data_IF_723198624461
#
_entry.id   IF_723198624461
#
_cell.length_a   1.000
_cell.length_b   1.000
_cell.length_c   1.000
_cell.angle_alpha   90.00
_cell.angle_beta   90.00
_cell.angle_gamma   90.00
#
_symmetry.space_group_name_H-M   'P 1'
#
loop_
_entity.id
_entity.type
_entity.pdbx_description
1 polymer ?
#
# COMPACT_ATOMS: atom_id res chain seq x y z
N UNK A 1 81.52 -5.39 -7.72
CA UNK A 1 79.98 -5.60 -8.15
C UNK A 1 79.06 -5.09 -6.78
N UNK A 2 79.03 -3.98 -6.86
CA UNK A 2 77.95 -3.46 -5.67
C UNK A 2 76.69 -2.91 -6.80
N UNK A 3 75.26 -3.07 -6.15
CA UNK A 3 73.63 -2.56 -6.56
C UNK A 3 73.38 -1.25 -6.21
N UNK A 4 73.37 -0.65 -6.93
CA UNK A 4 72.75 0.98 -6.53
C UNK A 4 71.30 1.08 -6.69
N UNK A 5 70.43 0.97 -5.89
CA UNK A 5 69.05 1.27 -5.58
C UNK A 5 68.52 2.13 -6.27
N UNK A 6 67.93 2.52 -7.47
CA UNK A 6 66.86 3.35 -7.48
C UNK A 6 65.82 3.56 -6.96
N UNK A 7 65.41 4.49 -6.16
CA UNK A 7 64.15 4.61 -5.33
C UNK A 7 63.17 5.51 -6.05
N UNK A 8 62.23 5.24 -7.30
CA UNK A 8 61.18 6.64 -7.67
C UNK A 8 59.72 5.99 -7.01
N UNK A 9 59.64 7.52 -6.18
CA UNK A 9 58.84 7.91 -5.40
C UNK A 9 57.54 8.34 -6.63
N UNK A 10 56.65 7.34 -6.97
CA UNK A 10 55.58 7.71 -7.65
C UNK A 10 54.64 8.46 -6.60
N UNK A 11 54.46 9.99 -6.90
CA UNK A 11 53.23 11.23 -6.33
C UNK A 11 52.11 10.38 -7.33
N UNK A 12 50.99 9.59 -6.12
CA UNK A 12 49.55 9.87 -6.94
C UNK A 12 48.85 11.10 -6.93
N UNK A 13 48.78 11.94 -7.59
CA UNK A 13 47.90 12.91 -7.36
C UNK A 13 46.38 12.18 -8.09
N UNK A 14 45.87 12.07 -6.38
CA UNK A 14 44.11 12.06 -6.50
C UNK A 14 43.73 13.41 -7.26
N UNK A 15 43.08 13.45 -8.12
CA UNK A 15 42.16 14.25 -8.97
C UNK A 15 41.07 13.71 -8.03
N UNK A 16 39.83 14.25 -6.97
CA UNK A 16 39.13 14.18 -6.73
C UNK A 16 38.12 15.01 -7.72
N UNK A 17 37.61 13.89 -8.80
CA UNK A 17 36.30 14.41 -9.81
C UNK A 17 35.34 14.35 -8.87
N UNK A 18 34.62 15.35 -8.17
CA UNK A 18 33.34 15.99 -8.20
C UNK A 18 32.56 15.50 -9.44
N UNK A 19 32.04 13.96 -9.13
CA UNK A 19 31.10 13.14 -10.27
C UNK A 19 29.82 14.34 -9.35
N UNK A 20 28.92 14.81 -9.66
CA UNK A 20 27.40 15.21 -9.36
C UNK A 20 26.91 14.09 -9.70
N UNK A 21 26.75 13.04 -9.33
CA UNK A 21 25.98 12.34 -9.69
C UNK A 21 24.31 12.84 -9.43
N UNK A 22 23.98 13.51 -9.85
CA UNK A 22 22.38 13.88 -9.96
C UNK A 22 21.63 13.42 -11.46
N UNK A 23 22.02 11.78 -11.25
CA UNK A 23 21.48 11.39 -12.32
C UNK A 23 20.17 9.90 -12.02
N UNK A 24 20.11 10.24 -10.23
CA UNK A 24 19.29 9.43 -9.80
C UNK A 24 17.47 9.86 -10.16
N UNK A 25 17.59 9.52 -11.30
CA UNK A 25 16.12 9.10 -12.08
C UNK A 25 15.23 8.84 -10.82
N UNK A 26 14.03 9.72 -10.03
CA UNK A 26 13.41 8.49 -9.09
C UNK A 26 13.13 7.21 -9.35
N UNK A 27 12.89 6.47 -8.69
CA UNK A 27 12.54 5.28 -9.15
C UNK A 27 10.95 4.95 -9.51
N UNK A 28 10.57 6.25 -9.19
CA UNK A 28 8.91 6.58 -9.48
C UNK A 28 8.84 6.86 -11.04
N UNK A 29 9.73 7.27 -11.49
CA UNK A 29 10.06 8.36 -12.66
C UNK A 29 10.17 7.20 -13.76
N UNK A 30 10.44 5.84 -13.41
CA UNK A 30 10.79 4.37 -14.21
C UNK A 30 9.46 3.83 -14.46
N UNK A 31 8.35 3.99 -13.50
CA UNK A 31 6.94 3.24 -13.95
C UNK A 31 6.05 4.43 -14.45
N UNK A 32 5.53 2.89 -15.47
CA UNK A 32 5.24 3.53 -16.82
C UNK A 32 4.12 4.01 -16.68
N UNK A 33 3.66 5.37 -17.49
CA UNK A 33 2.64 6.41 -17.26
C UNK A 33 1.45 5.73 -17.35
N UNK A 34 0.85 4.61 -17.84
CA UNK A 34 -0.01 4.01 -17.77
C UNK A 34 -0.01 3.02 -16.32
N UNK A 35 0.87 2.98 -15.88
CA UNK A 35 0.62 2.08 -14.59
C UNK A 35 0.08 2.93 -13.45
N UNK A 36 -1.04 3.16 -13.29
CA UNK A 36 -1.60 4.07 -12.17
C UNK A 36 -3.12 3.90 -11.82
N UNK A 37 -3.45 4.55 -10.51
CA UNK A 37 -4.90 4.08 -10.21
C UNK A 37 -4.78 5.56 -10.06
N UNK A 38 -5.89 6.40 -10.68
CA UNK A 38 -6.24 7.25 -11.04
C UNK A 38 -5.81 8.47 -11.59
N UNK A 39 -4.42 9.46 -10.72
CA UNK A 39 -3.31 9.77 -10.92
C UNK A 39 -2.47 9.22 -10.20
N UNK A 40 -2.60 8.38 -9.79
CA UNK A 40 -1.14 7.92 -8.36
C UNK A 40 -0.43 6.57 -9.35
N UNK A 41 0.91 6.80 -9.20
CA UNK A 41 1.48 5.42 -10.14
C UNK A 41 2.01 4.76 -9.08
N UNK A 42 1.33 2.84 -9.17
CA UNK A 42 1.83 1.79 -8.16
C UNK A 42 3.21 1.36 -9.03
N UNK A 43 3.97 0.54 -8.05
CA UNK A 43 4.24 -0.92 -8.41
C UNK A 43 3.69 -1.80 -8.61
N UNK A 44 3.64 -2.81 -9.43
CA UNK A 44 3.07 -4.20 -9.72
C UNK A 44 4.52 -5.09 -8.49
N UNK A 45 3.51 -5.40 -7.65
CA UNK A 45 4.89 -6.60 -6.96
C UNK A 45 4.82 -7.69 -7.38
N UNK A 46 6.28 -9.09 -7.06
CA UNK A 46 5.82 -10.11 -7.57
C UNK A 46 4.59 -11.31 -7.19
N UNK A 47 4.07 -12.00 -8.28
CA UNK A 47 2.71 -12.97 -8.27
C UNK A 47 1.74 -12.26 -9.04
N UNK A 48 1.43 -11.63 -9.87
CA UNK A 48 1.11 -10.99 -10.39
C UNK A 48 0.51 -11.90 -11.86
N UNK A 49 -0.71 -12.54 -12.03
CA UNK A 49 -1.08 -13.41 -13.11
C UNK A 49 -2.11 -13.08 -13.99
N UNK A 50 -2.70 -11.44 -13.36
CA UNK A 50 -3.65 -10.94 -14.85
C UNK A 50 -4.21 -9.66 -14.27
N UNK A 51 -3.36 -8.70 -13.91
CA UNK A 51 -3.70 -6.94 -13.40
C UNK A 51 -3.52 -6.21 -14.54
N UNK A 52 -4.31 -5.60 -14.70
CA UNK A 52 -5.27 -5.19 -16.29
C UNK A 52 -4.85 -3.80 -15.56
N UNK A 53 -4.67 -2.78 -16.82
CA UNK A 53 -4.70 -0.79 -16.43
C UNK A 53 -5.90 -0.49 -18.05
N UNK A 54 -6.71 -0.20 -16.97
CA UNK A 54 -7.69 0.79 -17.89
C UNK A 54 -7.95 1.85 -17.86
N UNK A 55 -7.38 3.31 -18.38
CA UNK A 55 -8.17 4.38 -18.19
C UNK A 55 -7.99 4.80 -16.64
N UNK A 56 -7.11 4.82 -15.87
CA UNK A 56 -6.56 4.99 -14.51
C UNK A 56 -7.59 4.06 -13.39
N UNK A 57 -8.00 2.89 -14.00
CA UNK A 57 -8.49 2.32 -13.22
C UNK A 57 -7.82 0.84 -13.49
N UNK A 58 -7.80 -0.22 -11.90
CA UNK A 58 -7.08 -1.30 -12.06
C UNK A 58 -8.31 -2.72 -11.88
N UNK A 59 -7.57 -3.69 -12.57
CA UNK A 59 -8.36 -5.16 -12.57
C UNK A 59 -7.87 -6.03 -12.23
N UNK A 60 -8.32 -7.38 -12.05
CA UNK A 60 -7.97 -8.66 -12.16
C UNK A 60 -6.74 -8.98 -10.44
N UNK A 61 -6.00 -9.83 -10.73
CA UNK A 61 -5.26 -10.84 -9.68
C UNK A 61 -3.93 -10.31 -9.44
N UNK A 62 -2.92 -9.85 -8.85
CA UNK A 62 -1.59 -9.05 -7.34
C UNK A 62 -2.10 -8.06 -6.86
N UNK A 63 -0.64 -7.96 -6.79
CA UNK A 63 -0.24 -6.91 -5.73
C UNK A 63 0.03 -6.21 -6.51
N UNK A 64 -0.24 -4.60 -6.03
CA UNK A 64 0.00 -3.23 -6.19
C UNK A 64 0.87 -2.31 -4.97
N UNK A 65 1.79 -2.19 -4.82
CA UNK A 65 1.97 -1.11 -4.26
C UNK A 65 2.03 0.47 -4.36
N UNK A 66 1.64 1.92 -3.70
CA UNK A 66 2.09 2.80 -4.07
C UNK A 66 2.77 3.16 -4.43
N UNK A 67 3.37 4.43 -5.62
CA UNK A 67 4.84 4.66 -5.92
C UNK A 67 5.42 5.35 -4.93
N UNK A 68 4.88 6.43 -4.15
CA UNK A 68 5.15 7.69 -3.65
C UNK A 68 4.77 6.70 -1.97
N UNK A 69 5.84 6.84 -1.01
CA UNK A 69 5.78 6.62 0.44
C UNK A 69 5.51 6.93 1.37
N UNK A 70 4.54 6.93 2.39
CA UNK A 70 4.30 8.27 2.86
C UNK A 70 5.21 8.54 4.02
N UNK A 71 5.64 9.54 4.12
CA UNK A 71 6.63 10.78 4.90
C UNK A 71 6.32 10.63 6.12
N UNK A 72 5.08 11.06 6.42
CA UNK A 72 4.57 10.81 8.18
C UNK A 72 3.81 10.13 8.19
N UNK A 73 4.19 8.75 8.94
CA UNK A 73 3.08 7.91 9.34
C UNK A 73 2.33 8.24 10.82
N UNK A 74 2.11 9.78 11.10
CA UNK A 74 1.38 9.68 12.36
C UNK A 74 0.25 10.04 12.45
N UNK A 75 -1.09 9.47 12.14
CA UNK A 75 -2.66 10.02 12.46
C UNK A 75 -2.81 11.24 11.20
N UNK A 76 -2.13 11.42 9.92
CA UNK A 76 -2.09 13.07 9.30
C UNK A 76 -3.45 12.83 7.36
N UNK A 77 -3.33 11.40 7.42
CA UNK A 77 -3.68 10.66 6.49
C UNK A 77 -4.36 9.83 6.34
N UNK A 78 -5.93 9.94 5.35
CA UNK A 78 -6.92 9.25 5.39
C UNK A 78 -6.12 8.57 3.95
N UNK A 79 -6.77 7.24 3.39
CA UNK A 79 -7.25 6.43 2.58
C UNK A 79 -8.40 6.35 1.85
N UNK A 80 -8.34 7.39 0.36
CA UNK A 80 -9.33 6.82 -0.14
C UNK A 80 -9.69 6.08 -1.13
N UNK A 81 -10.52 5.15 -1.14
CA UNK A 81 -10.31 4.17 -1.87
C UNK A 81 -11.87 3.58 -2.49
N UNK A 82 -11.81 3.48 -4.13
CA UNK A 82 -13.17 3.08 -4.74
C UNK A 82 -13.33 1.80 -5.33
N UNK A 83 -14.04 0.95 -5.16
CA UNK A 83 -13.83 -0.53 -5.50
C UNK A 83 -14.90 -1.42 -6.09
N UNK A 84 -14.86 -2.64 -6.77
CA UNK A 84 -16.13 -3.03 -6.58
C UNK A 84 -15.63 -4.50 -6.84
N UNK A 85 -16.10 -5.69 -6.02
CA UNK A 85 -16.44 -6.74 -5.94
C UNK A 85 -17.22 -7.89 -6.62
N UNK A 86 -17.02 -8.75 -8.00
CA UNK A 86 -17.65 -9.61 -8.44
C UNK A 86 -17.67 -10.29 -7.35
N UNK A 87 -18.56 -11.61 -7.83
CA UNK A 87 -18.73 -12.92 -6.88
C UNK A 87 -17.68 -13.58 -7.07
N UNK A 88 -17.17 -14.22 -5.63
CA UNK A 88 -15.81 -14.54 -4.74
C UNK A 88 -14.67 -13.35 -5.13
N UNK A 89 -15.10 -12.25 -5.52
CA UNK A 89 -14.02 -10.95 -5.66
C UNK A 89 -13.42 -11.02 -4.12
N UNK A 90 -12.23 -10.56 -3.98
CA UNK A 90 -11.32 -10.50 -2.66
C UNK A 90 -10.61 -8.63 -2.68
N UNK A 91 -10.69 -7.99 -2.50
CA UNK A 91 -9.67 -6.80 -1.92
C UNK A 91 -9.21 -6.64 -0.69
N UNK A 92 -8.02 -6.94 -0.64
CA UNK A 92 -7.01 -6.26 0.66
C UNK A 92 -6.13 -5.42 0.38
N UNK A 93 -6.76 -4.25 1.64
CA UNK A 93 -6.22 -2.85 1.63
C UNK A 93 -4.63 -3.20 2.76
N UNK A 94 -3.86 -3.33 2.49
CA UNK A 94 -1.94 -3.60 3.15
C UNK A 94 -1.39 -2.47 3.04
N UNK A 95 -1.51 -2.31 4.86
CA UNK A 95 -0.66 -1.48 5.29
C UNK A 95 0.52 -2.03 6.15
N UNK A 96 2.26 -1.33 5.84
CA UNK A 96 3.62 -2.23 6.06
C UNK A 96 4.38 -1.17 5.82
N UNK A 97 5.41 -1.31 6.81
CA UNK A 97 6.50 -0.76 7.41
C UNK A 97 7.36 -1.05 6.07
N UNK A 98 7.48 -1.90 5.44
CA UNK A 98 8.49 -2.58 4.26
C UNK A 98 8.06 -2.44 2.52
N UNK A 99 8.93 -1.93 1.55
CA UNK A 99 9.10 -2.14 0.16
C UNK A 99 8.02 -3.41 -0.24
N UNK A 100 7.94 -4.25 0.03
CA UNK A 100 7.44 -5.81 0.10
C UNK A 100 6.02 -6.33 0.92
N UNK A 101 5.47 -5.08 1.48
CA UNK A 101 3.78 -5.63 1.86
C UNK A 101 4.12 -6.98 2.88
N UNK A 102 5.03 -7.04 3.54
CA UNK A 102 5.18 -7.76 4.37
C UNK A 102 5.37 -7.10 6.19
N UNK A 103 4.73 -7.65 6.77
CA UNK A 103 4.67 -7.32 8.32
C UNK A 103 3.60 -6.32 8.92
N UNK A 104 2.79 -6.47 8.64
CA UNK A 104 1.73 -5.47 8.71
C UNK A 104 0.31 -5.86 9.35
N UNK A 105 -0.54 -4.54 8.57
CA UNK A 105 -2.19 -4.83 8.88
C UNK A 105 -2.41 -5.25 7.48
N UNK A 106 -3.82 -6.09 7.33
CA UNK A 106 -4.83 -6.16 6.43
C UNK A 106 -6.08 -6.06 6.89
N UNK A 107 -7.18 -5.40 5.99
CA UNK A 107 -8.44 -5.34 5.83
C UNK A 107 -8.75 -5.79 4.46
N UNK A 108 -9.38 -7.19 5.09
CA UNK A 108 -9.63 -8.08 3.79
C UNK A 108 -11.48 -7.58 3.44
N UNK A 109 -12.02 -7.66 2.58
CA UNK A 109 -12.87 -7.33 2.05
C UNK A 109 -13.40 -8.47 0.65
N UNK A 110 -14.42 -9.46 1.19
CA UNK A 110 -15.19 -9.97 0.17
C UNK A 110 -16.03 -10.89 -0.29
N UNK A 111 -16.41 -10.67 -1.25
CA UNK A 111 -17.65 -11.30 -1.72
C UNK A 111 -18.31 -12.40 -1.40
N UNK A 112 -19.52 -12.89 -0.51
CA UNK A 112 -19.48 -14.30 -0.10
C UNK A 112 -20.70 -14.81 -0.89
N UNK A 113 -20.54 -15.90 -1.56
CA UNK A 113 -21.73 -16.70 -1.76
C UNK A 113 -21.66 -17.95 -0.87
N UNK A 114 -23.34 -18.38 -1.14
CA UNK A 114 -24.51 -17.74 -2.14
C UNK A 114 -24.62 -16.26 -1.38
N UNK A 115 -24.56 -16.06 0.18
CA UNK A 115 -25.32 -14.98 0.92
C UNK A 115 -25.66 -13.67 0.73
N UNK A 116 -24.70 -13.53 -0.30
CA UNK A 116 -24.18 -12.20 -1.62
C UNK A 116 -24.19 -10.89 -0.44
N UNK A 117 -23.24 -11.33 0.64
CA UNK A 117 -22.78 -10.55 1.92
C UNK A 117 -21.48 -10.33 1.20
N UNK A 118 -20.92 -9.27 2.62
CA UNK A 118 -19.79 -9.21 2.79
C UNK A 118 -19.17 -10.02 4.08
N UNK A 119 -18.01 -10.76 3.67
CA UNK A 119 -16.80 -10.70 4.98
C UNK A 119 -16.09 -9.50 4.80
N UNK A 120 -15.86 -9.32 5.94
CA UNK A 120 -14.76 -8.48 6.03
C UNK A 120 -13.84 -8.57 7.73
N UNK A 121 -12.73 -8.94 7.37
CA UNK A 121 -11.66 -9.50 8.52
C UNK A 121 -10.70 -8.19 8.38
N UNK A 122 -10.46 -7.56 9.53
CA UNK A 122 -8.67 -6.80 10.50
C UNK A 122 -7.77 -8.30 10.40
N UNK A 123 -6.71 -8.24 9.61
CA UNK A 123 -6.01 -8.96 10.62
C UNK A 123 -4.71 -8.53 10.78
N UNK A 124 -3.91 -9.28 11.44
CA UNK A 124 -2.27 -8.80 11.93
C UNK A 124 -1.38 -10.08 11.96
N UNK A 125 -0.58 -10.39 12.69
CA UNK A 125 0.53 -11.15 12.59
C UNK A 125 0.06 -11.82 13.69
N UNK A 126 -1.03 -11.41 14.51
CA UNK A 126 -1.11 -12.51 15.80
C UNK A 126 -2.54 -12.16 16.22
N UNK A 127 -3.26 -11.52 15.45
CA UNK A 127 -4.69 -11.93 15.31
C UNK A 127 -5.30 -11.58 14.22
N UNK A 128 -6.88 -12.40 14.05
CA UNK A 128 -7.78 -11.99 12.82
C UNK A 128 -9.00 -11.39 13.73
N UNK A 129 -9.51 -10.03 13.14
CA UNK A 129 -11.14 -10.49 13.82
C UNK A 129 -11.95 -10.20 12.71
N UNK A 130 -13.14 -10.48 12.98
CA UNK A 130 -14.11 -10.42 11.97
C UNK A 130 -15.17 -9.11 12.30
N UNK A 131 -15.10 -8.19 11.59
CA UNK A 131 -15.53 -7.02 10.95
C UNK A 131 -16.97 -7.16 10.32
N UNK A 132 -17.26 -7.88 9.70
CA UNK A 132 -18.52 -8.29 8.87
C UNK A 132 -19.85 -7.41 9.16
N UNK A 133 -20.53 -7.71 10.43
CA UNK A 133 -21.32 -7.45 11.49
C UNK A 133 -21.33 -5.43 11.01
N UNK A 134 -20.41 -4.69 10.71
CA UNK A 134 -20.00 -3.55 10.73
C UNK A 134 -20.47 -2.89 9.35
N UNK A 135 -20.23 -4.18 8.52
CA UNK A 135 -21.16 -3.77 6.92
C UNK A 135 -21.84 -4.45 6.62
N UNK A 136 -22.57 -5.12 7.19
CA UNK A 136 -23.65 -5.75 6.98
C UNK A 136 -24.81 -5.23 6.15
N UNK A 137 -25.08 -3.44 5.97
CA UNK A 137 -26.00 -2.59 5.07
C UNK A 137 -25.39 -2.87 3.76
N UNK A 138 -23.81 -2.91 3.50
CA UNK A 138 -23.56 -3.14 2.32
C UNK A 138 -24.03 -4.35 1.54
N UNK A 139 -24.19 -4.23 0.34
CA UNK A 139 -24.24 -4.88 -0.94
C UNK A 139 -22.90 -5.09 -1.67
N UNK A 140 -22.27 -6.14 -1.49
CA UNK A 140 -20.73 -6.23 -2.40
C UNK A 140 -20.98 -6.22 -4.08
N UNK A 141 -22.07 -6.07 -4.73
CA UNK A 141 -22.46 -6.19 -6.06
C UNK A 141 -22.27 -4.65 -6.35
N UNK A 142 -22.06 -3.64 -5.11
CA UNK A 142 -22.28 -2.37 -5.78
C UNK A 142 -20.41 -1.93 -6.00
N UNK A 143 -20.71 -0.59 -6.19
CA UNK A 143 -19.28 0.34 -6.28
C UNK A 143 -19.21 0.71 -5.06
N UNK A 144 -18.22 0.77 -4.14
CA UNK A 144 -17.85 1.26 -2.69
C UNK A 144 -16.90 2.34 -2.71
N UNK A 145 -16.77 3.66 -2.13
CA UNK A 145 -16.56 4.31 -1.57
C UNK A 145 -16.17 4.71 -0.27
N UNK A 146 -14.79 4.18 0.11
CA UNK A 146 -14.09 4.22 1.56
C UNK A 146 -13.10 5.12 1.81
N UNK A 147 -13.06 5.92 3.16
CA UNK A 147 -12.20 6.28 3.52
C UNK A 147 -11.69 6.03 4.71
N UNK A 148 -10.03 5.19 4.51
CA UNK A 148 -9.43 4.57 5.84
C UNK A 148 -8.90 5.38 6.45
N UNK A 149 -8.66 5.64 8.03
CA UNK A 149 -8.19 6.14 8.60
C UNK A 149 -7.41 5.36 9.40
N UNK A 150 -5.93 5.09 9.42
CA UNK A 150 -5.34 4.28 10.65
C UNK A 150 -4.51 5.22 11.26
N UNK A 151 -4.31 5.24 12.69
CA UNK A 151 -3.38 5.73 13.87
C UNK A 151 -2.98 4.86 14.52
N UNK A 152 -1.70 4.69 14.72
CA UNK A 152 -0.87 3.96 15.33
C UNK A 152 -1.25 5.05 17.04
N UNK A 153 -1.99 4.28 18.10
CA UNK A 153 -1.57 4.70 19.49
C UNK A 153 -0.69 4.76 20.23
N UNK A 154 -0.20 5.25 21.06
CA UNK A 154 0.76 5.45 22.44
C UNK A 154 0.08 3.94 23.17
N UNK A 155 1.16 2.88 22.43
CA UNK A 155 1.33 1.55 23.45
C UNK A 155 0.51 0.21 22.15
N UNK A 156 1.19 0.27 21.33
CA UNK A 156 1.17 -0.62 20.21
C UNK A 156 -0.73 -0.76 19.75
N UNK A 157 -0.92 -0.28 20.10
CA UNK A 157 -2.66 0.00 19.01
C UNK A 157 -3.21 0.68 18.15
N UNK A 158 -3.29 -0.16 17.11
CA UNK A 158 -4.07 0.19 16.09
C UNK A 158 -5.58 0.99 16.06
N UNK A 159 -5.72 2.48 15.92
CA UNK A 159 -7.31 3.06 15.43
C UNK A 159 -7.70 2.67 14.16
N UNK A 160 -8.35 1.97 13.49
CA UNK A 160 -8.89 2.04 12.86
C UNK A 160 -10.40 2.80 12.46
N UNK A 161 -10.46 3.42 11.75
CA UNK A 161 -11.62 4.12 11.15
C UNK A 161 -11.91 3.87 10.00
N UNK A 162 -13.30 3.10 9.40
CA UNK A 162 -13.56 3.46 8.08
C UNK A 162 -14.59 4.28 8.02
N UNK A 163 -15.06 4.86 7.44
CA UNK A 163 -16.15 5.84 6.54
C UNK A 163 -16.81 5.53 5.10
N UNK A 164 -18.03 5.71 5.26
CA UNK A 164 -18.34 5.37 3.86
C UNK A 164 -18.73 6.86 3.40
N UNK A 165 -17.57 7.54 2.27
CA UNK A 165 -17.57 8.69 1.54
C UNK A 165 -18.45 9.47 1.15
N UNK A 166 -19.87 8.30 0.77
CA UNK A 166 -20.90 9.48 0.15
C UNK A 166 -21.52 9.69 0.68
N UNK A 167 -22.29 8.97 2.61
CA UNK A 167 -22.44 9.59 3.80
C UNK A 167 -21.60 10.43 5.18
N UNK A 168 -20.80 10.18 4.88
CA UNK A 168 -19.60 10.32 6.07
C UNK A 168 -19.72 9.80 6.92
N UNK A 169 -20.86 8.75 7.38
CA UNK A 169 -20.88 8.14 8.10
C UNK A 169 -20.01 7.54 8.71
N UNK A 170 -19.66 6.49 9.85
CA UNK A 170 -18.63 5.80 10.51
C UNK A 170 -19.07 4.72 10.34
N UNK A 171 -18.46 3.30 9.45
CA UNK A 171 -18.78 2.23 9.15
C UNK A 171 -18.57 1.36 10.11
N UNK A 172 -17.07 1.87 10.57
CA UNK A 172 -16.00 1.23 11.89
C UNK A 172 -15.61 2.39 12.60
N UNK A 173 -15.38 2.13 13.91
CA UNK A 173 -14.28 2.45 14.58
C UNK A 173 -13.82 1.73 15.88
N UNK A 174 -12.47 1.37 15.32
CA UNK A 174 -12.27 -0.18 16.24
C UNK A 174 -10.70 0.26 16.56
N UNK A 175 -10.34 0.01 17.97
CA UNK A 175 -9.06 -0.18 18.08
C UNK A 175 -8.74 -1.44 18.67
N UNK A 176 -7.36 -1.91 17.47
CA UNK A 176 -6.75 -3.44 17.25
C UNK A 176 -5.15 -3.23 18.33
N UNK A 177 -5.61 -4.28 19.13
CA UNK A 177 -4.54 -4.95 19.38
C UNK A 177 -2.92 -4.73 18.05
N UNK A 178 -2.06 -4.38 18.14
CA UNK A 178 -1.18 -5.00 16.99
C UNK A 178 0.67 -5.21 17.89
N UNK A 179 1.01 -6.09 17.52
CA UNK A 179 2.07 -6.86 17.33
C UNK A 179 2.77 -6.05 16.27
N UNK A 180 3.56 -4.67 16.16
CA UNK A 180 3.68 -3.94 14.87
C UNK A 180 3.37 -2.72 15.04
N UNK A 181 3.76 -2.09 13.93
CA UNK A 181 3.22 -0.39 13.32
C UNK A 181 2.46 -0.81 12.58
N UNK A 182 0.89 0.39 13.15
CA UNK A 182 -0.17 -0.30 11.91
C UNK A 182 0.08 0.76 10.90
N UNK A 183 0.27 1.68 11.33
CA UNK A 183 0.72 2.78 9.87
C UNK A 183 2.28 2.50 9.74
N UNK A 184 2.49 2.33 8.28
CA UNK A 184 3.77 2.11 7.95
C UNK A 184 4.26 3.16 6.64
N UNK A 185 5.71 3.01 6.64
CA UNK A 185 6.21 4.12 5.01
C UNK A 185 5.35 3.51 3.65
N UNK A 186 4.61 2.15 3.76
CA UNK A 186 4.13 1.65 2.46
C UNK A 186 2.94 1.10 2.77
N UNK A 187 2.24 0.90 1.45
CA UNK A 187 0.67 0.70 1.64
C UNK A 187 0.39 0.32 0.28
N UNK A 188 -0.38 -0.51 -0.17
CA UNK A 188 -1.00 -0.95 -1.68
C UNK A 188 -1.87 -2.00 -1.25
N UNK A 189 -2.31 -2.47 -2.14
CA UNK A 189 -3.63 -3.64 -2.55
C UNK A 189 -3.54 -5.02 -3.04
N UNK A 190 -3.98 -5.86 -2.39
CA UNK A 190 -4.30 -7.23 -2.79
C UNK A 190 -5.13 -7.47 -3.64
N UNK A 191 -5.06 -7.50 -4.88
CA UNK A 191 -6.66 -8.38 -5.61
C UNK A 191 -6.62 -9.60 -5.41
N UNK A 192 -7.85 -10.01 -5.60
CA UNK A 192 -8.21 -11.21 -6.42
C UNK A 192 -9.82 -10.85 -6.79
N UNK A 193 -10.10 -11.04 -8.36
CA UNK A 193 -10.71 -10.47 -9.27
C UNK A 193 -11.67 -9.39 -8.92
N UNK A 194 -10.81 -8.49 -8.19
CA UNK A 194 -11.08 -7.23 -7.78
C UNK A 194 -10.88 -6.07 -8.83
N UNK A 195 -11.33 -4.80 -8.47
CA UNK A 195 -11.65 -3.85 -9.77
C UNK A 195 -11.40 -2.23 -8.58
N UNK A 196 -10.66 -1.79 -8.86
CA UNK A 196 -9.97 -0.39 -8.17
C UNK A 196 -10.50 0.65 -9.65
N UNK A 197 -11.11 1.56 -8.66
CA UNK A 197 -11.39 3.14 -9.60
C UNK A 197 -10.95 4.53 -9.23
N UNK A 198 -10.75 4.03 -7.78
CA UNK A 198 -9.30 5.26 -7.12
C UNK A 198 -8.51 4.54 -6.02
N UNK A 199 -7.66 5.50 -6.05
CA UNK A 199 -7.01 4.58 -4.83
C UNK A 199 -5.53 5.79 -4.18
N UNK A 200 -5.74 6.72 -3.80
CA UNK A 200 -5.41 7.70 -3.17
C UNK A 200 -4.86 8.21 -1.61
N UNK A 201 -4.32 8.72 -1.26
CA UNK A 201 -3.96 9.36 0.45
C UNK A 201 -4.49 10.83 0.09
N UNK A 202 -4.95 11.36 0.77
CA UNK A 202 -5.36 12.72 1.66
C UNK A 202 -5.07 12.97 3.03
N UNK A 203 -4.64 14.38 3.09
CA UNK A 203 -4.14 14.69 4.56
C UNK A 203 -5.51 14.77 5.28
N UNK A 204 -5.90 14.61 6.25
CA UNK A 204 -6.89 14.87 7.27
C UNK A 204 -7.06 16.54 7.92
#
# INVERSE_FOLDING_TARGET
MKRLLLVCSLMIVSLSACVNDDSSISLRDQIPENQRIGTHKVYILEGNDSLFFNNGNLSGTGIVRQATPLKDTYSANRFLIQFSLPETGTLTFLSYGNPKLSNGIELVFSHMMPSHKFSVLYKSPTHVVDLSRSFAHFSPSQLFTLSLEIHNELNNRTQLIVREVRTSKSVLIGTFDISGNGLGEHWGLFLQDASIYNFHVEPL
#
